data_IF_395269241676
#
_entry.id   IF_395269241676
#
_cell.length_a   1.000
_cell.length_b   1.000
_cell.length_c   1.000
_cell.angle_alpha   90.00
_cell.angle_beta   90.00
_cell.angle_gamma   90.00
#
_symmetry.space_group_name_H-M   'P 1'
#
loop_
_entity.id
_entity.type
_entity.pdbx_description
1 polymer ?
#
# COMPACT_ATOMS: atom_id res chain seq x y z
N UNK A 1 -0.79 58.73 -4.10
CA UNK A 1 -1.17 58.27 -2.89
C UNK A 1 -1.92 56.93 -2.69
N UNK A 2 -1.34 56.52 -1.99
CA UNK A 2 -1.77 54.96 -1.79
C UNK A 2 -3.03 54.04 -1.94
N UNK A 3 -3.36 53.08 -1.82
CA UNK A 3 -2.97 51.76 -1.12
C UNK A 3 -3.10 50.43 -1.68
N UNK A 4 -2.36 49.28 -1.44
CA UNK A 4 -2.25 48.21 -1.22
C UNK A 4 -3.46 47.15 -1.03
N UNK A 5 -3.52 46.28 -1.84
CA UNK A 5 -4.85 45.08 -1.23
C UNK A 5 -4.52 43.94 -1.83
N UNK A 6 -3.34 42.97 -1.39
CA UNK A 6 -3.32 41.87 -1.36
C UNK A 6 -4.73 40.58 -1.03
N UNK A 7 -5.41 39.82 -1.80
CA UNK A 7 -5.67 38.83 -1.12
C UNK A 7 -5.10 37.28 -2.07
N UNK A 8 -4.39 36.66 -0.98
CA UNK A 8 -4.97 36.13 0.11
C UNK A 8 -4.97 34.84 -0.52
N UNK A 9 -3.76 34.26 -0.28
CA UNK A 9 -3.62 32.41 -0.86
C UNK A 9 -4.73 31.95 0.41
N UNK A 10 -5.45 31.02 -0.54
CA UNK A 10 -6.41 29.81 -0.03
C UNK A 10 -6.75 29.29 -0.76
N UNK A 11 -6.22 28.55 -1.92
CA UNK A 11 -6.53 27.24 -3.15
C UNK A 11 -5.87 26.29 -2.49
N UNK A 12 -6.40 25.28 -1.30
CA UNK A 12 -5.19 24.23 -1.07
C UNK A 12 -6.05 23.58 0.03
N UNK A 13 -7.37 23.08 0.29
CA UNK A 13 -8.13 22.42 1.28
C UNK A 13 -8.98 21.77 1.03
N UNK A 14 -9.92 22.14 0.02
CA UNK A 14 -11.52 21.96 -0.33
C UNK A 14 -11.51 21.14 -1.01
N UNK A 15 -10.99 19.77 -1.26
CA UNK A 15 -10.81 18.59 -2.39
C UNK A 15 -10.65 17.40 -1.68
N UNK A 16 -10.54 17.48 -0.44
CA UNK A 16 -10.13 16.15 0.25
C UNK A 16 -11.64 15.37 1.20
N UNK A 17 -12.15 16.86 1.76
CA UNK A 17 -13.06 15.97 2.73
C UNK A 17 -14.30 15.56 2.01
N UNK A 18 -14.68 15.62 0.79
CA UNK A 18 -16.22 15.23 -0.04
C UNK A 18 -16.72 13.74 -0.07
N UNK A 19 -15.34 12.99 0.47
CA UNK A 19 -15.26 11.09 0.30
C UNK A 19 -15.89 10.49 1.52
N UNK A 20 -15.90 10.80 2.88
CA UNK A 20 -16.27 10.63 3.86
C UNK A 20 -17.10 10.17 4.36
N UNK A 21 -18.58 10.75 3.40
CA UNK A 21 -20.07 10.10 3.54
C UNK A 21 -20.21 8.28 4.03
N UNK A 22 -20.73 8.00 5.05
CA UNK A 22 -21.61 6.82 5.21
C UNK A 22 -20.65 5.62 5.30
N UNK A 23 -20.05 4.86 6.42
CA UNK A 23 -19.87 3.83 6.95
C UNK A 23 -18.58 4.10 8.05
N UNK A 24 -18.94 3.29 9.45
CA UNK A 24 -17.86 3.64 10.29
C UNK A 24 -16.91 2.72 9.78
N UNK A 25 -15.79 3.62 9.43
CA UNK A 25 -14.41 2.98 9.50
C UNK A 25 -13.59 3.42 10.91
N UNK A 26 -14.17 2.68 12.09
CA UNK A 26 -13.18 2.51 13.19
C UNK A 26 -11.95 1.95 12.58
N UNK A 27 -11.06 3.06 12.57
CA UNK A 27 -9.48 2.34 12.59
C UNK A 27 -8.64 2.50 11.11
N UNK A 28 -8.02 3.11 10.73
CA UNK A 28 -7.09 3.32 9.36
C UNK A 28 -6.66 4.54 9.01
N UNK A 29 -6.13 5.24 8.55
CA UNK A 29 -5.49 6.17 7.81
C UNK A 29 -4.85 5.71 6.62
N UNK A 30 -5.72 5.99 5.44
CA UNK A 30 -5.10 5.90 4.02
C UNK A 30 -3.36 6.52 4.01
N UNK A 31 -2.44 5.54 3.76
CA UNK A 31 -1.49 5.80 3.83
C UNK A 31 -0.66 6.22 2.87
N UNK A 32 -0.14 6.88 2.21
CA UNK A 32 0.76 7.67 1.28
C UNK A 32 1.73 6.51 1.10
N UNK A 33 2.29 6.17 -0.29
CA UNK A 33 3.65 5.48 0.06
C UNK A 33 4.93 6.03 0.64
N UNK A 34 5.26 6.84 0.90
CA UNK A 34 6.23 7.48 1.57
C UNK A 34 5.64 7.34 2.92
N UNK A 35 5.08 7.06 3.87
CA UNK A 35 4.04 6.87 4.87
C UNK A 35 4.36 5.25 5.22
N UNK A 36 3.94 4.27 4.43
CA UNK A 36 4.18 3.12 4.34
C UNK A 36 5.69 2.72 4.07
N UNK A 37 6.42 3.32 3.40
CA UNK A 37 7.81 3.17 3.59
C UNK A 37 8.64 3.82 4.71
N UNK A 38 8.17 4.21 4.96
CA UNK A 38 8.79 5.22 6.43
C UNK A 38 8.31 4.09 7.63
N UNK A 39 7.22 3.59 7.66
CA UNK A 39 7.36 2.25 8.87
C UNK A 39 7.34 1.03 8.28
N UNK A 40 8.20 0.71 7.04
CA UNK A 40 8.55 -0.27 6.72
C UNK A 40 9.86 -0.58 6.59
N UNK A 41 10.41 -1.84 7.03
CA UNK A 41 11.63 -2.57 7.04
C UNK A 41 12.39 -2.52 6.14
N UNK A 42 11.75 -3.60 5.00
CA UNK A 42 11.77 -4.05 3.61
C UNK A 42 10.50 -3.84 3.30
N UNK A 43 11.03 -3.77 1.77
CA UNK A 43 9.90 -3.78 0.42
C UNK A 43 9.87 -5.20 -0.71
N UNK A 44 9.25 -5.42 -1.14
CA UNK A 44 9.42 -7.04 -2.00
C UNK A 44 8.49 -7.01 -2.95
N UNK A 45 8.48 -7.52 -4.13
CA UNK A 45 7.78 -8.07 -4.70
C UNK A 45 7.65 -9.49 -4.50
N UNK A 46 6.22 -10.03 -4.51
CA UNK A 46 5.95 -11.30 -4.57
C UNK A 46 5.05 -11.46 -5.38
N UNK A 47 4.80 -13.45 -5.66
CA UNK A 47 4.15 -13.99 -6.62
C UNK A 47 2.71 -14.50 -5.31
N UNK A 48 1.77 -14.38 -5.28
CA UNK A 48 0.85 -14.83 -4.67
C UNK A 48 0.08 -16.04 -5.98
N UNK A 49 -0.36 -17.59 -5.16
CA UNK A 49 -0.79 -18.73 -5.87
C UNK A 49 -2.67 -18.68 -4.86
N UNK A 50 -3.33 -18.71 -5.52
CA UNK A 50 -4.42 -19.62 -4.69
C UNK A 50 -4.90 -20.98 -4.89
N UNK A 51 -4.14 -21.42 -3.47
CA UNK A 51 -4.12 -23.21 -3.36
C UNK A 51 -5.51 -23.34 -2.66
N UNK A 52 -6.35 -22.88 -3.15
CA UNK A 52 -7.91 -23.32 -2.98
C UNK A 52 -8.86 -21.52 -2.50
N UNK A 53 -9.49 -21.60 -1.92
CA UNK A 53 -10.52 -20.75 -1.34
C UNK A 53 -9.93 -19.90 -0.17
N UNK A 54 -9.16 -20.63 1.02
CA UNK A 54 -8.75 -20.08 1.77
C UNK A 54 -7.65 -19.98 1.82
N UNK A 55 -6.65 -20.49 1.36
CA UNK A 55 -5.06 -20.22 1.52
C UNK A 55 -4.37 -20.22 -0.04
N UNK A 56 -3.41 -19.76 0.27
CA UNK A 56 -2.46 -18.76 -0.99
C UNK A 56 -0.73 -19.67 -0.53
N UNK A 57 -0.33 -19.72 -1.88
CA UNK A 57 1.12 -19.74 -1.60
C UNK A 57 2.08 -18.21 -1.99
N UNK A 58 2.63 -17.91 -1.09
CA UNK A 58 3.25 -16.84 -1.53
C UNK A 58 4.85 -17.49 -1.78
N UNK A 59 5.52 -16.54 -3.09
CA UNK A 59 6.89 -16.85 -3.39
C UNK A 59 7.61 -15.46 -3.61
N UNK A 60 8.17 -15.23 -2.73
CA UNK A 60 9.62 -13.87 -2.92
C UNK A 60 10.19 -13.80 -4.65
N UNK A 61 9.81 -12.92 -5.07
CA UNK A 61 10.36 -13.00 -6.36
C UNK A 61 11.69 -11.76 -6.54
N UNK A 62 11.37 -10.73 -5.69
CA UNK A 62 12.67 -9.54 -5.89
C UNK A 62 12.43 -8.59 -4.97
N UNK A 63 13.69 -7.99 -4.22
CA UNK A 63 13.56 -7.20 -3.35
C UNK A 63 13.74 -5.96 -3.98
N UNK A 64 12.97 -5.03 -3.37
CA UNK A 64 12.63 -3.23 -4.25
C UNK A 64 13.57 -2.72 -3.40
N UNK A 65 13.55 -3.24 -2.03
CA UNK A 65 14.77 -2.32 -0.60
C UNK A 65 14.93 -3.34 0.45
N UNK A 66 15.69 -4.11 0.62
CA UNK A 66 16.15 -4.50 1.84
C UNK A 66 16.98 -3.80 2.48
N UNK A 67 16.47 -3.43 3.96
CA UNK A 67 17.33 -2.56 4.98
C UNK A 67 18.49 -3.77 5.59
N UNK A 68 18.90 -3.92 7.32
CA UNK A 68 19.66 -4.89 7.04
C UNK A 68 18.61 -5.93 8.28
N UNK A 69 17.15 -6.35 7.33
CA UNK A 69 16.12 -6.65 8.03
C UNK A 69 16.37 -8.82 7.62
N UNK A 70 15.72 -9.22 8.53
CA UNK A 70 15.21 -10.90 8.91
C UNK A 70 14.53 -11.40 7.30
N UNK A 71 15.06 -12.32 7.53
CA UNK A 71 13.73 -13.08 6.05
C UNK A 71 12.62 -12.73 6.49
N UNK A 72 12.02 -12.67 4.68
CA UNK A 72 10.27 -12.40 5.21
C UNK A 72 9.94 -13.42 5.40
N UNK A 73 8.63 -13.56 6.19
CA UNK A 73 7.79 -14.58 6.67
C UNK A 73 6.13 -14.19 6.04
N UNK A 74 5.33 -14.86 5.20
CA UNK A 74 4.24 -14.99 5.01
C UNK A 74 3.55 -16.35 5.77
N UNK A 75 2.72 -15.90 6.86
CA UNK A 75 2.19 -16.92 7.10
C UNK A 75 0.86 -17.21 5.94
N UNK A 76 0.64 -18.47 6.43
CA UNK A 76 -0.45 -18.82 5.23
C UNK A 76 -1.87 -18.34 5.27
N UNK A 77 -2.59 -17.94 6.69
CA UNK A 77 -3.57 -17.23 6.66
C UNK A 77 -3.81 -15.74 5.86
N UNK A 78 -4.78 -15.67 4.96
CA UNK A 78 -4.77 -14.70 4.06
C UNK A 78 -4.94 -13.43 5.31
N UNK A 79 -4.32 -12.57 5.03
CA UNK A 79 -4.51 -11.02 5.85
C UNK A 79 -5.10 -10.26 4.72
N UNK A 80 -5.27 -9.09 5.19
CA UNK A 80 -5.77 -7.74 4.55
C UNK A 80 -4.90 -7.36 3.58
N UNK A 81 -3.81 -7.00 3.58
CA UNK A 81 -2.75 -7.13 2.73
C UNK A 81 -1.74 -8.13 1.97
N UNK A 82 -2.23 -9.57 2.14
CA UNK A 82 -2.64 -10.48 0.71
C UNK A 82 -3.47 -11.35 0.76
N UNK A 83 -4.70 -11.33 0.42
CA UNK A 83 -5.56 -11.47 0.43
C UNK A 83 -5.87 -13.04 -0.30
N UNK A 84 -6.72 -14.08 0.27
CA UNK A 84 -7.51 -15.34 -0.27
C UNK A 84 -8.44 -15.18 -0.78
N UNK A 85 -8.69 -16.06 -1.79
CA UNK A 85 -10.02 -15.72 -2.70
C UNK A 85 -11.27 -15.33 -2.07
N UNK A 86 -11.24 -16.37 -0.76
CA UNK A 86 -12.81 -16.01 0.07
C UNK A 86 -12.60 -14.65 0.88
N UNK A 87 -11.08 -14.39 1.03
CA UNK A 87 -11.25 -13.00 1.63
C UNK A 87 -11.58 -11.64 0.98
N UNK A 88 -11.24 -11.59 -0.71
CA UNK A 88 -11.73 -10.74 -1.66
C UNK A 88 -13.22 -11.46 -2.05
N UNK A 89 -13.75 -12.34 -1.80
CA UNK A 89 -15.23 -12.53 -1.81
C UNK A 89 -16.09 -11.93 -0.55
N UNK A 90 -15.36 -12.22 0.67
CA UNK A 90 -15.83 -11.26 1.68
C UNK A 90 -16.19 -9.80 1.62
N UNK A 91 -14.57 -9.55 1.25
CA UNK A 91 -14.90 -7.84 1.14
C UNK A 91 -15.99 -7.56 0.34
N UNK A 92 -16.00 -7.46 -0.86
CA UNK A 92 -17.26 -7.23 -1.36
C UNK A 92 -18.71 -7.29 -0.57
N UNK A 93 -18.95 -8.25 0.31
CA UNK A 93 -20.03 -8.06 1.12
C UNK A 93 -20.04 -7.42 2.53
N UNK A 94 -18.95 -7.13 2.87
CA UNK A 94 -18.38 -6.33 3.70
C UNK A 94 -18.38 -5.41 3.58
N UNK A 95 -18.01 -4.55 2.33
CA UNK A 95 -17.55 -3.48 1.78
C UNK A 95 -18.45 -2.45 0.75
N UNK A 96 -19.96 -2.81 0.56
CA UNK A 96 -20.78 -2.78 0.24
C UNK A 96 -20.94 -1.06 -0.73
N UNK A 97 -20.45 0.09 0.51
CA UNK A 97 -19.70 1.14 0.47
C UNK A 97 -18.59 1.69 -0.84
N UNK A 98 -17.45 0.61 -0.64
CA UNK A 98 -16.22 1.16 -1.56
C UNK A 98 -16.90 1.45 -3.32
N UNK A 99 -15.92 2.23 -3.87
CA UNK A 99 -16.00 2.42 -5.05
C UNK A 99 -16.24 1.14 -5.63
N UNK A 100 -17.02 1.17 -7.16
CA UNK A 100 -17.40 0.73 -7.59
C UNK A 100 -16.21 0.15 -8.62
N UNK A 101 -15.53 0.47 -9.08
CA UNK A 101 -13.98 0.16 -9.45
C UNK A 101 -13.44 -0.74 -8.87
N UNK A 102 -13.20 -0.72 -7.57
CA UNK A 102 -12.11 -1.08 -6.75
C UNK A 102 -12.94 -2.88 -6.54
N UNK A 103 -14.67 -2.57 -5.96
CA UNK A 103 -15.25 -3.97 -5.69
C UNK A 103 -14.87 -4.33 -6.94
N UNK A 104 -15.40 -4.17 -8.03
CA UNK A 104 -14.94 -4.86 -9.08
C UNK A 104 -13.40 -5.71 -9.65
N UNK A 105 -12.22 -4.64 -8.76
CA UNK A 105 -11.43 -5.60 -8.87
C UNK A 105 -11.18 -6.48 -8.15
N UNK A 106 -11.66 -6.46 -6.99
CA UNK A 106 -11.67 -7.79 -6.05
C UNK A 106 -12.17 -8.59 -6.47
N UNK A 107 -13.51 -8.62 -7.09
CA UNK A 107 -13.90 -9.84 -8.34
C UNK A 107 -13.50 -10.13 -8.96
N UNK A 108 -12.51 -9.25 -9.65
CA UNK A 108 -11.34 -9.90 -11.14
C UNK A 108 -10.41 -10.72 -10.54
N UNK A 109 -9.68 -10.30 -9.17
CA UNK A 109 -8.78 -11.35 -8.66
C UNK A 109 -9.47 -12.42 -7.87
N UNK A 110 -10.61 -12.50 -7.54
CA UNK A 110 -10.93 -13.75 -6.91
C UNK A 110 -11.19 -14.71 -7.94
N UNK A 111 -11.40 -14.52 -9.46
CA UNK A 111 -11.49 -15.45 -10.43
C UNK A 111 -10.11 -15.70 -10.76
N UNK A 112 -9.50 -14.83 -10.53
CA UNK A 112 -7.45 -15.33 -11.00
C UNK A 112 -7.22 -16.75 -10.48
N UNK A 113 -5.93 -17.01 -11.06
CA UNK A 113 -4.90 -18.06 -10.60
C UNK A 113 -3.98 -17.51 -9.37
N UNK A 114 -4.06 -16.19 -9.08
CA UNK A 114 -3.00 -15.84 -8.68
C UNK A 114 -3.08 -14.24 -8.78
N UNK A 115 -2.27 -13.52 -8.04
CA UNK A 115 -1.47 -12.37 -8.63
C UNK A 115 0.05 -12.01 -8.31
N UNK A 116 0.72 -10.77 -8.88
CA UNK A 116 1.83 -10.48 -8.22
C UNK A 116 1.52 -8.80 -7.54
N UNK A 117 2.54 -8.97 -6.54
CA UNK A 117 1.87 -7.69 -6.13
C UNK A 117 3.34 -7.54 -5.28
N UNK A 118 3.20 -5.78 -4.94
CA UNK A 118 4.63 -5.39 -3.86
C UNK A 118 4.23 -5.22 -2.31
N UNK A 119 4.73 -5.91 -1.53
CA UNK A 119 4.31 -5.93 -0.11
C UNK A 119 5.60 -5.23 0.48
N UNK A 120 5.00 -4.43 1.59
CA UNK A 120 5.68 -3.72 2.36
C UNK A 120 6.06 -4.32 3.51
N UNK A 121 7.19 -4.82 4.40
CA UNK A 121 7.07 -5.81 5.44
C UNK A 121 7.97 -4.58 6.75
N UNK A 122 7.34 -4.94 7.17
CA UNK A 122 7.66 -4.91 9.14
C UNK A 122 8.84 -5.84 9.92
N UNK A 123 9.95 -5.79 10.44
CA UNK A 123 10.23 -5.91 11.43
C UNK A 123 9.25 -6.67 12.67
N UNK A 124 8.99 -8.35 13.12
CA UNK A 124 8.07 -8.68 14.14
C UNK A 124 9.11 -9.69 14.41
N UNK A 125 9.98 -9.22 16.35
CA UNK A 125 10.60 -10.27 16.29
C UNK A 125 11.67 -10.58 15.40
N UNK A 126 12.19 -11.99 15.09
CA UNK A 126 13.19 -12.14 14.12
C UNK A 126 12.61 -12.39 12.88
N UNK A 127 11.30 -11.57 12.33
CA UNK A 127 10.67 -12.05 11.34
C UNK A 127 10.22 -11.16 10.82
N UNK A 128 10.36 -10.47 9.28
CA UNK A 128 9.46 -9.51 8.19
C UNK A 128 8.05 -10.45 8.04
N UNK A 129 7.33 -9.15 8.64
CA UNK A 129 5.95 -10.00 8.13
C UNK A 129 5.57 -8.62 7.68
N UNK A 130 4.07 -8.85 6.74
CA UNK A 130 3.58 -7.83 5.99
C UNK A 130 3.06 -7.23 6.71
N UNK A 131 2.79 -5.31 6.26
CA UNK A 131 2.09 -4.32 6.61
C UNK A 131 0.88 -4.51 6.40
N UNK A 132 -0.30 -4.78 7.12
CA UNK A 132 -0.97 -5.03 6.56
C UNK A 132 -2.24 -3.69 7.06
N UNK A 133 -2.12 -2.47 5.96
CA UNK A 133 -2.90 -1.75 6.25
C UNK A 133 -4.21 -1.26 5.87
N UNK A 134 -4.98 -0.61 5.34
CA UNK A 134 -6.51 0.01 4.85
C UNK A 134 -6.47 0.54 3.41
N UNK A 135 -5.08 1.01 2.77
CA UNK A 135 -4.95 1.10 1.47
C UNK A 135 -4.79 -0.44 0.81
N UNK A 136 -4.29 -1.08 1.47
CA UNK A 136 -4.32 -2.50 1.01
C UNK A 136 -5.63 -3.31 0.12
N UNK A 137 -6.56 -2.40 0.69
CA UNK A 137 -8.06 -2.78 0.06
C UNK A 137 -8.42 -2.06 -1.34
N UNK A 138 -7.57 -1.09 -1.74
CA UNK A 138 -7.41 -0.54 -2.82
C UNK A 138 -7.00 -1.58 -3.96
N UNK A 139 -5.81 -2.66 -3.47
CA UNK A 139 -5.02 -3.41 -4.21
C UNK A 139 -4.01 -2.47 -5.38
N UNK A 140 -3.99 -1.33 -5.19
CA UNK A 140 -3.16 -0.55 -6.09
C UNK A 140 -1.62 -1.13 -6.26
N UNK A 141 -1.19 -1.45 -5.51
CA UNK A 141 0.29 -2.70 -5.53
C UNK A 141 0.47 -3.76 -5.94
N UNK A 142 -0.82 -4.33 -6.86
CA UNK A 142 -0.91 -5.47 -7.65
C UNK A 142 -0.46 -5.17 -9.61
N UNK A 143 -0.18 -6.01 -9.61
CA UNK A 143 0.12 -5.45 -11.02
C UNK A 143 -0.58 -5.34 -12.36
N UNK A 144 -1.35 -6.23 -12.02
CA UNK A 144 -2.55 -5.79 -12.63
C UNK A 144 -3.57 -4.74 -12.90
N UNK A 145 -3.35 -3.77 -11.54
CA UNK A 145 -4.18 -2.46 -11.19
C UNK A 145 -4.20 -1.70 -12.36
N UNK A 146 -5.01 -0.71 -12.76
CA UNK A 146 -4.15 0.36 -13.58
C UNK A 146 -3.46 1.35 -13.25
N UNK A 147 -3.57 1.59 -12.02
CA UNK A 147 -3.05 2.87 -11.11
C UNK A 147 -1.44 2.07 -10.55
N UNK A 148 -0.94 0.90 -10.71
CA UNK A 148 -0.29 0.25 -10.40
C UNK A 148 1.45 1.11 -10.79
N UNK A 149 1.43 1.75 -12.26
CA UNK A 149 2.24 2.12 -12.89
C UNK A 149 2.93 3.52 -11.82
N UNK A 150 1.95 4.10 -11.78
CA UNK A 150 1.72 5.62 -11.01
C UNK A 150 1.97 5.53 -9.43
N UNK A 151 1.52 4.29 -8.89
CA UNK A 151 1.91 3.59 -7.69
C UNK A 151 3.70 3.77 -7.40
N UNK A 152 3.76 2.20 -8.30
CA UNK A 152 4.98 2.00 -8.37
C UNK A 152 6.28 2.71 -9.06
N UNK A 153 5.92 4.19 -9.28
CA UNK A 153 6.64 5.00 -9.57
C UNK A 153 6.63 6.38 -8.45
N UNK A 154 5.75 6.19 -7.34
CA UNK A 154 5.69 7.16 -6.08
C UNK A 154 6.58 6.17 -5.44
N UNK A 155 6.44 4.54 -5.50
CA UNK A 155 7.49 4.03 -4.71
C UNK A 155 9.41 4.22 -5.06
N UNK A 156 9.15 4.26 -6.18
CA UNK A 156 10.73 4.43 -6.61
C UNK A 156 10.78 5.88 -6.31
N UNK A 157 10.23 6.95 -6.43
CA UNK A 157 10.47 8.09 -6.23
C UNK A 157 11.47 8.37 -4.34
N UNK A 158 9.78 7.61 -3.64
CA UNK A 158 10.32 7.70 -2.06
C UNK A 158 11.39 6.96 -1.51
N UNK A 159 11.77 6.09 -1.97
CA UNK A 159 12.74 4.52 -2.64
C UNK A 159 14.25 5.68 -2.54
N UNK A 160 14.44 6.42 -4.02
CA UNK A 160 15.60 7.39 -3.88
C UNK A 160 15.55 8.46 -3.51
N UNK A 161 14.22 9.52 -2.61
CA UNK A 161 14.49 9.86 -1.30
C UNK A 161 15.08 9.58 -0.27
N UNK A 162 14.57 8.35 0.26
CA UNK A 162 15.43 7.58 1.26
C UNK A 162 17.16 7.31 1.18
N UNK A 163 17.36 7.48 0.15
CA UNK A 163 19.49 6.37 -0.50
C UNK A 163 19.55 8.42 -0.15
N UNK A 164 19.10 9.19 -0.53
CA UNK A 164 19.81 10.51 -0.86
C UNK A 164 20.62 10.69 0.47
N UNK A 165 21.69 11.06 0.59
CA UNK A 165 22.21 12.23 1.50
C UNK A 165 21.35 12.91 2.14
N UNK A 166 21.43 12.94 3.63
CA UNK A 166 20.71 14.10 3.90
C UNK A 166 21.52 15.61 3.88
N UNK A 167 21.33 16.44 3.08
CA UNK A 167 21.89 17.50 3.04
C UNK A 167 22.01 18.23 4.17
N UNK A 168 23.92 18.63 4.65
CA UNK A 168 24.12 18.77 6.10
C UNK A 168 24.98 17.42 6.95
N UNK A 169 25.15 16.00 6.23
CA UNK A 169 25.72 15.32 6.63
C UNK A 169 27.84 15.57 6.88
N UNK A 170 27.74 16.25 6.02
CA UNK A 170 29.47 16.57 5.33
C UNK A 170 29.45 18.55 5.73
N UNK A 171 30.06 18.70 6.52
CA UNK A 171 31.83 18.26 6.90
C UNK A 171 31.97 18.63 8.17
N UNK A 172 31.99 17.97 9.16
CA UNK A 172 32.70 18.23 10.35
C UNK A 172 34.29 16.68 10.45
N UNK A 173 35.26 16.92 9.82
CA UNK A 173 36.38 17.08 10.01
C UNK A 173 37.71 17.63 10.08
#
# INVERSE_FOLDING_TARGET
MSATRRPGACFGAALLAAWLGAGRVDAGEQLTVKELLARSSAVIEVSVTFAGARALRVEAQHWLWRGDSAEPFFDRAGGTCLPTRDRLRQWRSTYANFPAPTRARWAQLARAKGYRAVVFLRQQGPRLVPCCELEALSLTHVFTHPGFAAWRLALQQALAERAAPRPGAAAGR
#
